data_IF_110232966565
#
_entry.id   IF_110232966565
#
_cell.length_a   1.000
_cell.length_b   1.000
_cell.length_c   1.000
_cell.angle_alpha   90.00
_cell.angle_beta   90.00
_cell.angle_gamma   90.00
#
_symmetry.space_group_name_H-M   'P 1'
#
loop_
_entity.id
_entity.type
_entity.pdbx_description
1 polymer ?
#
# COMPACT_ATOMS: atom_id res chain seq x y z
N UNK A 1 13.17 -19.16 4.53
CA UNK A 1 12.17 -18.19 4.25
C UNK A 1 11.68 -18.02 5.09
N UNK A 2 11.26 -18.64 6.11
CA UNK A 2 10.47 -18.53 7.58
C UNK A 2 10.69 -17.19 8.43
N UNK A 3 11.90 -17.64 8.67
CA UNK A 3 12.95 -16.52 9.19
C UNK A 3 12.41 -14.89 9.24
N UNK A 4 12.62 -14.37 8.04
CA UNK A 4 12.21 -13.92 7.07
C UNK A 4 11.29 -13.27 7.34
N UNK A 5 10.05 -13.54 6.84
CA UNK A 5 8.47 -14.09 6.71
C UNK A 5 8.68 -13.48 8.43
N UNK A 6 8.71 -13.76 9.14
CA UNK A 6 8.50 -13.87 10.49
C UNK A 6 8.54 -12.57 10.76
N UNK A 7 10.38 -12.19 10.77
CA UNK A 7 10.71 -10.93 11.00
C UNK A 7 10.09 -9.74 10.28
N UNK A 8 9.62 -10.05 8.88
CA UNK A 8 8.87 -9.12 7.89
C UNK A 8 7.04 -8.79 8.84
N UNK A 9 6.62 -9.87 9.56
CA UNK A 9 5.34 -9.94 9.83
C UNK A 9 5.38 -9.10 11.04
N UNK A 10 6.40 -9.41 11.99
CA UNK A 10 6.62 -8.46 13.35
C UNK A 10 6.68 -7.14 12.98
N UNK A 11 7.88 -6.90 12.12
CA UNK A 11 7.80 -5.00 11.39
C UNK A 11 6.48 -4.46 11.55
N UNK A 12 5.85 -4.91 10.53
CA UNK A 12 4.25 -4.55 10.03
C UNK A 12 3.40 -4.41 11.70
N UNK A 13 3.48 -5.33 12.33
CA UNK A 13 3.13 -5.48 13.47
C UNK A 13 3.02 -3.92 14.32
N UNK A 14 4.44 -4.00 15.01
CA UNK A 14 5.11 -3.03 15.64
C UNK A 14 4.78 -1.37 14.78
N UNK A 15 4.63 -1.30 13.00
CA UNK A 15 4.56 0.25 12.54
C UNK A 15 2.90 0.58 13.19
N UNK A 16 1.77 -0.64 12.76
CA UNK A 16 0.20 -0.98 13.33
C UNK A 16 -0.03 -0.57 14.66
N UNK A 17 0.65 -1.02 15.30
CA UNK A 17 0.53 -1.11 16.71
C UNK A 17 0.83 1.00 17.11
N UNK A 18 2.08 1.47 16.52
CA UNK A 18 2.50 2.92 16.65
C UNK A 18 1.68 3.32 16.50
N UNK A 19 0.91 3.42 15.19
CA UNK A 19 -0.23 4.32 14.20
C UNK A 19 -1.49 4.28 14.52
N UNK A 20 -2.23 3.39 15.60
CA UNK A 20 -3.43 3.07 16.02
C UNK A 20 -4.27 4.11 16.05
N UNK A 21 -3.75 5.67 16.41
CA UNK A 21 -4.55 6.40 17.44
C UNK A 21 -5.91 7.29 16.35
N UNK A 22 -5.17 6.91 14.78
CA UNK A 22 -6.41 7.40 13.84
C UNK A 22 -6.49 6.35 12.51
N UNK A 23 -7.66 5.64 13.05
CA UNK A 23 -8.18 4.67 11.74
C UNK A 23 -9.32 5.50 11.02
N UNK A 24 -9.43 5.86 10.23
CA UNK A 24 -10.66 6.33 8.69
C UNK A 24 -11.75 5.48 10.09
N UNK A 25 -13.16 6.01 9.59
CA UNK A 25 -14.43 5.17 9.58
C UNK A 25 -14.67 4.32 8.57
N UNK A 26 -14.99 2.90 9.14
CA UNK A 26 -15.85 1.90 8.00
C UNK A 26 -16.42 2.29 6.97
N UNK A 27 -16.02 2.55 5.73
CA UNK A 27 -17.35 3.08 5.04
C UNK A 27 -17.65 1.78 3.93
N UNK A 28 -17.50 0.74 3.97
CA UNK A 28 -18.06 -0.64 3.14
C UNK A 28 -17.94 -1.79 4.10
N UNK A 29 -18.72 -2.70 3.94
CA UNK A 29 -19.66 -3.78 4.41
C UNK A 29 -18.50 -4.68 3.82
N UNK A 30 -17.54 -4.32 3.00
CA UNK A 30 -16.72 -5.38 2.26
C UNK A 30 -15.70 -6.48 2.90
N UNK A 31 -15.01 -7.35 2.19
CA UNK A 31 -13.81 -7.56 3.82
C UNK A 31 -12.82 -6.59 3.48
N UNK A 32 -12.60 -5.74 2.87
CA UNK A 32 -11.38 -4.72 2.65
C UNK A 32 -11.74 -3.44 3.15
N UNK A 33 -11.74 -3.05 4.41
CA UNK A 33 -12.48 -1.97 5.01
C UNK A 33 -11.49 -0.45 4.45
N UNK A 34 -10.26 -0.27 3.78
CA UNK A 34 -9.99 0.52 3.53
C UNK A 34 -9.39 0.38 1.66
N UNK A 35 -9.36 1.33 1.06
CA UNK A 35 -8.95 1.75 -0.17
C UNK A 35 -7.47 0.93 -0.26
N UNK A 36 -7.08 0.16 -1.14
CA UNK A 36 -5.51 -0.14 -0.98
C UNK A 36 -5.09 -0.23 -2.89
N UNK A 37 -4.20 -0.09 -3.12
CA UNK A 37 -3.35 -0.61 -4.51
C UNK A 37 -1.87 -0.77 -3.78
N UNK A 38 -1.88 -1.98 -5.37
CA UNK A 38 -0.55 -2.76 -5.12
C UNK A 38 0.16 -2.64 -6.21
N UNK A 39 1.18 -1.96 -6.60
CA UNK A 39 2.03 -1.06 -7.68
C UNK A 39 2.91 -2.28 -7.98
N UNK A 40 3.03 -2.88 -8.91
CA UNK A 40 4.21 -4.24 -8.95
C UNK A 40 4.90 -3.61 -10.16
N UNK A 41 6.36 -3.23 -10.28
CA UNK A 41 6.97 -2.81 -11.44
C UNK A 41 6.26 -1.71 -11.68
N UNK A 42 6.34 -0.48 -11.03
CA UNK A 42 5.68 0.81 -11.73
C UNK A 42 6.72 1.33 -13.33
N UNK A 43 5.80 0.65 -14.35
CA UNK A 43 6.31 1.57 -15.95
C UNK A 43 6.19 2.99 -15.39
N UNK A 44 7.62 3.45 -15.12
CA UNK A 44 7.45 4.95 -15.19
C UNK A 44 7.00 5.61 -15.97
N UNK A 45 5.52 6.05 -15.15
CA UNK A 45 4.48 6.97 -16.71
C UNK A 45 4.88 7.80 -17.34
N UNK A 46 5.58 7.59 -18.18
CA UNK A 46 6.75 7.98 -19.23
C UNK A 46 5.61 9.68 -19.76
N UNK A 47 5.19 10.47 -19.01
CA UNK A 47 4.72 11.69 -18.90
C UNK A 47 5.50 12.60 -20.27
N UNK A 48 6.19 12.27 -20.48
CA UNK A 48 7.09 13.27 -21.21
C UNK A 48 6.91 12.77 -22.97
N UNK A 49 5.68 11.36 -23.32
CA UNK A 49 6.01 11.32 -25.09
C UNK A 49 4.45 11.94 -25.22
N UNK A 50 3.89 12.47 -24.83
CA UNK A 50 2.10 13.17 -25.02
C UNK A 50 2.15 14.60 -25.68
N UNK A 51 3.00 15.47 -24.92
CA UNK A 51 3.22 16.80 -25.22
C UNK A 51 4.02 17.02 -26.53
N UNK A 52 3.76 15.97 -27.69
CA UNK A 52 4.19 15.86 -29.20
C UNK A 52 3.10 16.83 -29.79
N UNK A 53 3.61 18.24 -29.77
CA UNK A 53 2.33 19.30 -30.72
C UNK A 53 3.06 18.97 -32.05
N UNK A 54 1.69 18.27 -32.56
CA UNK A 54 1.88 18.69 -34.09
C UNK A 54 0.38 18.22 -34.72
#
# INVERSE_FOLDING_TARGET
MEKTLQKAAFKILAIANQSKDHIPPITTSDANPFPFQIILNPKLDNWGNKLGFY
#
